data_IF_085243554151
#
_entry.id   IF_085243554151
#
_cell.length_a   1.000
_cell.length_b   1.000
_cell.length_c   1.000
_cell.angle_alpha   90.00
_cell.angle_beta   90.00
_cell.angle_gamma   90.00
#
_symmetry.space_group_name_H-M   'P 1'
#
loop_
_entity.id
_entity.type
_entity.pdbx_description
1 polymer ?
#
# COMPACT_ATOMS: atom_id res chain seq x y z
N UNK A 1 -36.99 11.54 -32.89
CA UNK A 1 -36.89 12.88 -31.54
C UNK A 1 -36.25 11.76 -30.49
N UNK A 2 -35.02 12.33 -30.06
CA UNK A 2 -34.47 11.91 -28.89
C UNK A 2 -33.49 13.09 -28.57
N UNK A 3 -34.69 14.27 -27.51
CA UNK A 3 -33.71 15.33 -27.19
C UNK A 3 -32.37 15.25 -26.38
N UNK A 4 -31.38 16.00 -27.24
CA UNK A 4 -29.53 15.88 -26.84
C UNK A 4 -30.28 16.64 -25.38
N UNK A 5 -30.00 15.79 -24.41
CA UNK A 5 -29.53 16.42 -22.80
C UNK A 5 -28.29 17.20 -22.50
N UNK A 6 -28.46 18.33 -22.74
CA UNK A 6 -27.67 18.97 -22.70
C UNK A 6 -26.80 18.87 -20.94
N UNK A 7 -25.58 18.81 -20.70
CA UNK A 7 -25.16 18.89 -19.22
C UNK A 7 -24.30 20.23 -18.85
N UNK A 8 -24.69 20.27 -18.07
CA UNK A 8 -24.56 21.61 -17.50
C UNK A 8 -22.72 21.77 -16.99
N UNK A 9 -22.67 22.39 -17.68
CA UNK A 9 -20.55 22.79 -17.65
C UNK A 9 -20.95 22.33 -16.45
N UNK A 10 -19.46 21.36 -16.53
CA UNK A 10 -18.65 21.31 -15.24
C UNK A 10 -17.38 21.59 -15.32
N UNK A 11 -16.77 22.52 -13.90
CA UNK A 11 -15.56 23.82 -14.14
C UNK A 11 -14.56 22.64 -14.72
N UNK A 12 -13.50 23.14 -15.77
CA UNK A 12 -12.99 22.32 -16.27
C UNK A 12 -11.68 22.18 -15.42
N UNK A 13 -11.46 20.67 -14.89
CA UNK A 13 -10.22 20.60 -13.85
C UNK A 13 -9.03 20.94 -14.51
N UNK A 14 -8.08 22.01 -14.32
CA UNK A 14 -6.85 22.74 -14.47
C UNK A 14 -5.67 21.52 -14.14
N UNK A 15 -5.37 20.92 -14.74
CA UNK A 15 -4.52 20.02 -15.27
C UNK A 15 -2.53 20.69 -15.49
N UNK A 16 -1.99 19.79 -14.94
CA UNK A 16 -0.54 20.51 -14.68
C UNK A 16 0.07 20.19 -16.28
N UNK A 17 0.71 21.65 -16.77
CA UNK A 17 0.49 21.75 -18.11
C UNK A 17 1.82 20.61 -18.40
N UNK A 18 1.74 19.95 -19.82
CA UNK A 18 2.85 19.51 -20.98
C UNK A 18 3.58 19.99 -21.31
N UNK A 19 5.24 19.86 -21.42
CA UNK A 19 5.52 20.97 -22.07
C UNK A 19 5.39 20.59 -23.16
N UNK A 20 4.46 19.74 -24.15
CA UNK A 20 4.04 19.91 -25.34
C UNK A 20 2.66 20.39 -26.04
N UNK A 21 2.08 20.93 -25.28
CA UNK A 21 1.04 21.67 -25.12
C UNK A 21 1.57 22.97 -26.05
N UNK A 22 2.46 23.77 -25.83
CA UNK A 22 3.25 24.13 -27.04
C UNK A 22 3.03 24.17 -28.41
N UNK A 23 3.28 22.83 -28.52
CA UNK A 23 3.14 22.51 -29.98
C UNK A 23 1.79 21.88 -30.77
N UNK A 24 0.85 21.52 -30.13
CA UNK A 24 -0.20 21.09 -30.29
C UNK A 24 -1.25 21.55 -29.78
N UNK A 25 -1.38 22.71 -28.93
CA UNK A 25 -2.55 23.51 -28.70
C UNK A 25 -3.28 22.74 -27.96
N UNK A 26 -4.21 23.37 -27.46
CA UNK A 26 -5.51 23.26 -26.60
C UNK A 26 -6.45 22.28 -26.63
N UNK A 27 -7.35 21.63 -25.96
CA UNK A 27 -8.16 20.56 -25.74
C UNK A 27 -8.88 20.93 -27.30
N UNK A 28 -9.28 20.08 -27.95
CA UNK A 28 -9.97 20.59 -29.59
C UNK A 28 -11.12 20.39 -28.89
N UNK A 29 -12.16 21.17 -29.64
CA UNK A 29 -13.58 21.84 -29.33
C UNK A 29 -14.24 21.21 -30.88
N UNK A 30 -15.89 20.86 -30.85
CA UNK A 30 -16.43 20.13 -31.49
C UNK A 30 -17.77 20.58 -31.71
N UNK A 31 -18.37 20.88 -32.90
CA UNK A 31 -20.18 21.33 -32.55
C UNK A 31 -20.97 20.45 -33.97
N UNK A 32 -21.79 21.10 -33.63
CA UNK A 32 -22.99 19.89 -34.94
C UNK A 32 -22.47 20.06 -36.20
N UNK A 33 -21.61 21.03 -36.51
CA UNK A 33 -21.40 21.03 -38.51
C UNK A 33 -19.90 20.92 -38.11
N UNK A 34 -19.00 20.07 -37.26
CA UNK A 34 -18.01 20.07 -37.30
C UNK A 34 -18.03 18.62 -38.78
N UNK A 35 -16.66 18.87 -39.70
CA UNK A 35 -16.48 17.66 -40.99
C UNK A 35 -15.59 16.68 -40.53
N UNK A 36 -15.73 15.66 -40.84
CA UNK A 36 -15.20 14.25 -40.68
C UNK A 36 -13.29 14.39 -40.31
N UNK A 37 -12.98 15.86 -41.28
CA UNK A 37 -11.83 16.39 -40.98
C UNK A 37 -11.14 16.52 -39.51
N UNK A 38 -12.06 17.52 -38.64
CA UNK A 38 -12.38 17.76 -38.03
C UNK A 38 -11.97 16.95 -37.07
N UNK A 39 -12.59 16.24 -36.57
CA UNK A 39 -13.01 14.95 -35.87
C UNK A 39 -12.04 14.47 -35.54
N UNK A 40 -11.21 14.11 -37.22
CA UNK A 40 -10.26 13.11 -37.09
C UNK A 40 -8.73 14.18 -36.54
N UNK A 41 -8.57 15.11 -36.89
CA UNK A 41 -7.83 16.25 -35.81
C UNK A 41 -7.73 15.74 -34.41
N UNK A 42 -9.00 16.08 -33.83
CA UNK A 42 -9.29 15.95 -32.33
C UNK A 42 -8.84 14.40 -31.86
N UNK A 43 -9.52 13.18 -32.69
CA UNK A 43 -9.10 12.22 -31.91
C UNK A 43 -7.23 12.18 -32.18
N UNK A 44 -6.92 12.78 -33.25
CA UNK A 44 -5.00 12.58 -33.58
C UNK A 44 -4.36 13.48 -31.91
N UNK A 45 -5.16 14.63 -31.84
CA UNK A 45 -5.08 15.40 -30.57
C UNK A 45 -5.17 14.22 -29.06
N UNK A 46 -6.50 13.55 -29.62
CA UNK A 46 -6.81 12.72 -27.95
C UNK A 46 -5.75 11.54 -27.92
N UNK A 47 -5.38 10.87 -28.88
CA UNK A 47 -4.37 9.93 -28.86
C UNK A 47 -3.15 10.51 -28.63
N UNK A 48 -2.76 11.69 -28.75
CA UNK A 48 -1.64 12.51 -28.53
C UNK A 48 -1.29 12.20 -26.54
N UNK A 49 -2.02 12.77 -26.15
CA UNK A 49 -2.31 13.11 -24.39
C UNK A 49 -2.70 11.77 -23.87
N UNK A 50 -3.31 11.04 -24.36
CA UNK A 50 -4.27 9.59 -23.49
C UNK A 50 -3.96 8.66 -24.21
N UNK A 51 -3.83 7.72 -23.22
CA UNK A 51 -3.88 6.09 -23.51
C UNK A 51 -5.38 5.34 -23.42
N UNK A 52 -5.62 4.37 -24.25
CA UNK A 52 -6.85 3.79 -24.20
C UNK A 52 -7.19 3.57 -23.02
N UNK A 53 -6.96 3.62 -22.01
CA UNK A 53 -7.33 3.13 -20.15
C UNK A 53 -7.85 4.63 -19.85
N UNK A 54 -7.20 5.62 -20.06
CA UNK A 54 -8.02 7.25 -20.23
C UNK A 54 -9.17 6.77 -21.27
N UNK A 55 -9.19 6.74 -22.40
CA UNK A 55 -10.59 6.77 -22.75
C UNK A 55 -11.80 5.98 -22.21
N UNK A 56 -11.39 4.32 -22.11
CA UNK A 56 -12.24 3.74 -21.00
C UNK A 56 -12.88 4.66 -20.13
N UNK A 57 -11.65 5.00 -19.32
CA UNK A 57 -12.11 5.67 -17.67
C UNK A 57 -13.25 7.33 -18.11
N UNK A 58 -12.94 7.87 -19.55
CA UNK A 58 -13.92 8.65 -19.82
C UNK A 58 -15.14 7.96 -20.10
N UNK A 59 -15.20 7.00 -21.00
CA UNK A 59 -16.93 6.61 -21.34
C UNK A 59 -17.87 6.02 -20.37
N UNK A 60 -16.82 5.75 -19.24
CA UNK A 60 -17.71 5.25 -18.20
C UNK A 60 -17.83 6.33 -17.22
N UNK A 61 -17.17 7.36 -17.14
CA UNK A 61 -17.52 8.54 -16.58
C UNK A 61 -18.84 9.82 -17.14
N UNK A 62 -18.79 9.22 -18.32
CA UNK A 62 -19.96 9.79 -18.93
C UNK A 62 -20.99 9.24 -18.93
N UNK A 63 -20.98 8.25 -19.12
CA UNK A 63 -22.45 7.21 -19.17
C UNK A 63 -22.92 6.99 -17.57
N UNK A 64 -22.17 7.60 -16.64
CA UNK A 64 -22.74 7.70 -15.07
C UNK A 64 -23.22 9.37 -14.98
N UNK A 65 -22.45 10.15 -15.91
CA UNK A 65 -23.35 11.47 -15.90
C UNK A 65 -24.32 11.89 -16.34
N UNK A 66 -24.84 10.81 -17.22
CA UNK A 66 -26.30 11.03 -18.17
C UNK A 66 -27.02 10.28 -17.71
N UNK A 67 -26.59 9.35 -16.51
CA UNK A 67 -27.17 8.57 -15.97
C UNK A 67 -27.80 7.00 -16.52
N UNK A 68 -27.05 6.38 -17.89
CA UNK A 68 -27.17 5.32 -18.30
C UNK A 68 -27.47 4.25 -18.10
N UNK A 69 -28.07 3.07 -18.37
CA UNK A 69 -28.47 1.74 -17.45
C UNK A 69 -26.79 0.77 -17.12
N UNK A 70 -27.13 0.69 -15.96
CA UNK A 70 -25.60 0.17 -14.73
C UNK A 70 -25.47 -1.02 -15.44
N UNK A 71 -26.25 -2.23 -15.56
CA UNK A 71 -25.96 -3.18 -16.42
C UNK A 71 -24.81 -2.68 -17.54
N UNK A 72 -25.06 -2.56 -18.30
CA UNK A 72 -24.22 -1.61 -19.62
C UNK A 72 -23.32 -1.16 -19.05
N UNK A 73 -23.16 -0.31 -18.29
CA UNK A 73 -21.85 0.13 -17.85
C UNK A 73 -20.66 -0.42 -17.03
N UNK A 74 -21.75 -1.68 -16.40
CA UNK A 74 -20.64 -2.71 -15.35
C UNK A 74 -20.36 -3.68 -16.64
N UNK A 75 -20.69 -3.82 -17.50
CA UNK A 75 -20.69 -4.87 -18.81
C UNK A 75 -19.33 -4.25 -19.55
N UNK A 76 -19.69 -3.06 -20.01
CA UNK A 76 -17.91 -2.19 -20.83
C UNK A 76 -17.17 -1.94 -19.98
N UNK A 77 -17.10 -2.36 -18.46
CA UNK A 77 -16.23 -1.71 -17.57
C UNK A 77 -15.11 -3.26 -17.88
N UNK A 78 -15.32 -4.41 -18.39
CA UNK A 78 -15.46 -5.47 -18.58
C UNK A 78 -14.48 -5.47 -20.16
N UNK A 79 -14.99 -4.77 -21.13
CA UNK A 79 -14.58 -4.56 -21.99
C UNK A 79 -13.08 -4.35 -22.51
N UNK A 80 -11.70 -4.66 -23.33
CA UNK A 80 -10.86 -4.32 -23.54
C UNK A 80 -10.85 -2.65 -23.92
N UNK A 81 -9.82 -1.97 -22.83
CA UNK A 81 -10.06 -0.37 -23.47
C UNK A 81 -9.25 0.18 -24.48
N UNK A 82 -8.85 -0.56 -25.34
CA UNK A 82 -9.05 -0.68 -27.06
C UNK A 82 -10.11 -0.48 -27.54
N UNK A 83 -10.90 -1.23 -27.23
CA UNK A 83 -11.92 -1.42 -27.72
C UNK A 83 -13.24 -0.07 -27.93
N UNK A 84 -12.36 0.63 -26.43
CA UNK A 84 -13.60 1.76 -26.10
C UNK A 84 -12.94 3.32 -26.56
N UNK A 85 -11.74 3.02 -27.46
CA UNK A 85 -10.88 4.26 -27.52
C UNK A 85 -11.16 5.54 -28.41
N UNK A 86 -12.34 5.48 -29.23
CA UNK A 86 -12.61 6.34 -30.01
C UNK A 86 -14.13 6.96 -29.49
N UNK A 87 -15.04 5.52 -28.57
CA UNK A 87 -15.95 6.35 -27.96
C UNK A 87 -15.29 6.97 -26.84
N UNK A 88 -14.09 6.95 -25.99
CA UNK A 88 -13.99 7.56 -24.90
C UNK A 88 -13.43 8.90 -25.74
N UNK A 89 -13.03 9.06 -26.45
CA UNK A 89 -12.48 10.66 -27.29
C UNK A 89 -14.21 11.84 -27.17
N UNK A 90 -14.97 10.71 -27.48
CA UNK A 90 -16.37 11.55 -28.23
C UNK A 90 -16.90 11.88 -26.81
N UNK A 91 -17.49 10.60 -25.97
CA UNK A 91 -17.59 10.63 -24.47
C UNK A 91 -16.87 12.01 -23.68
N UNK A 92 -15.65 12.29 -23.91
CA UNK A 92 -14.66 13.13 -23.43
C UNK A 92 -15.18 14.57 -24.17
N UNK A 93 -15.55 15.07 -25.43
CA UNK A 93 -16.13 15.52 -25.99
C UNK A 93 -17.20 16.40 -25.07
N UNK A 94 -18.27 15.26 -25.37
CA UNK A 94 -19.29 15.62 -24.59
C UNK A 94 -19.33 16.08 -23.40
N UNK A 95 -18.67 15.49 -22.69
CA UNK A 95 -18.27 15.77 -21.25
C UNK A 95 -17.82 17.40 -21.16
N UNK A 96 -16.71 18.26 -21.54
CA UNK A 96 -16.32 19.11 -21.80
C UNK A 96 -17.28 20.18 -22.44
N UNK A 97 -18.73 19.34 -22.64
CA UNK A 97 -19.88 20.27 -23.42
C UNK A 97 -19.83 20.65 -24.58
N UNK A 98 -19.21 19.86 -25.34
CA UNK A 98 -19.45 20.52 -26.66
C UNK A 98 -20.87 19.18 -27.36
N UNK A 99 -21.06 19.66 -28.64
CA UNK A 99 -22.00 18.94 -29.23
C UNK A 99 -21.44 18.05 -30.48
N UNK A 100 -21.64 16.70 -30.83
CA UNK A 100 -21.53 15.93 -32.11
C UNK A 100 -22.25 15.82 -33.10
N UNK A 101 -21.33 15.95 -34.16
CA UNK A 101 -22.40 15.94 -35.60
C UNK A 101 -23.25 14.99 -35.54
N UNK A 102 -24.53 15.37 -36.26
CA UNK A 102 -25.89 14.62 -36.34
C UNK A 102 -25.41 12.57 -36.60
N UNK A 103 -26.06 11.81 -36.04
CA UNK A 103 -25.97 10.33 -36.60
C UNK A 103 -24.44 9.94 -35.93
N UNK A 104 -23.56 10.60 -34.98
CA UNK A 104 -22.54 9.91 -34.26
C UNK A 104 -22.42 9.66 -33.16
N UNK A 105 -23.90 10.40 -32.26
CA UNK A 105 -23.94 9.59 -30.97
C UNK A 105 -24.55 8.14 -31.63
N UNK A 106 -25.54 8.21 -32.50
CA UNK A 106 -26.44 7.26 -32.58
C UNK A 106 -25.52 5.88 -33.22
N UNK A 107 -24.34 5.99 -33.99
CA UNK A 107 -23.54 5.12 -33.92
C UNK A 107 -22.35 4.55 -32.80
N UNK A 108 -22.49 5.37 -31.83
CA UNK A 108 -21.45 5.25 -30.65
C UNK A 108 -22.80 4.39 -29.45
N UNK A 109 -23.61 4.72 -29.76
CA UNK A 109 -24.61 3.98 -28.85
C UNK A 109 -24.68 2.46 -29.37
N UNK A 110 -25.55 2.14 -30.64
CA UNK A 110 -24.94 0.73 -31.36
C UNK A 110 -23.64 -0.01 -31.09
N UNK A 111 -22.48 0.89 -31.21
CA UNK A 111 -21.39 0.05 -30.71
C UNK A 111 -21.46 -0.30 -29.32
N UNK A 112 -21.65 0.53 -28.44
CA UNK A 112 -21.81 0.31 -26.76
C UNK A 112 -22.61 -0.95 -26.36
N UNK A 113 -23.76 -0.83 -26.88
CA UNK A 113 -24.78 -1.93 -27.02
C UNK A 113 -23.95 -3.00 -27.45
N UNK A 114 -23.18 -3.27 -28.89
CA UNK A 114 -22.61 -4.54 -29.54
C UNK A 114 -21.78 -4.86 -28.82
N UNK A 115 -20.95 -4.12 -27.96
CA UNK A 115 -19.84 -4.22 -27.50
C UNK A 115 -20.62 -4.82 -25.96
N UNK A 116 -21.58 -4.43 -25.29
CA UNK A 116 -21.83 -4.75 -24.09
C UNK A 116 -22.68 -5.95 -24.21
N UNK A 117 -22.76 -6.61 -25.11
CA UNK A 117 -24.18 -7.78 -26.10
C UNK A 117 -22.74 -9.23 -26.53
N UNK A 118 -21.54 -8.62 -26.25
CA UNK A 118 -20.51 -9.28 -26.84
C UNK A 118 -19.77 -9.94 -25.14
N UNK A 119 -19.86 -9.32 -24.12
CA UNK A 119 -19.76 -10.10 -22.83
C UNK A 119 -20.90 -10.76 -22.29
N UNK A 120 -20.68 -11.90 -22.51
CA UNK A 120 -21.22 -12.77 -21.70
C UNK A 120 -21.97 -12.54 -20.34
N UNK A 121 -23.51 -12.83 -19.82
CA UNK A 121 -23.91 -12.61 -18.72
C UNK A 121 -22.73 -13.48 -18.05
N UNK A 122 -21.74 -12.59 -17.30
CA UNK A 122 -21.16 -13.17 -16.09
C UNK A 122 -22.44 -13.31 -15.02
N UNK A 123 -23.16 -14.55 -14.77
CA UNK A 123 -23.37 -15.51 -13.63
C UNK A 123 -22.20 -15.58 -12.58
N UNK A 124 -22.59 -14.87 -11.64
CA UNK A 124 -21.87 -15.02 -10.54
C UNK A 124 -20.68 -16.32 -10.31
N UNK A 125 -19.45 -16.65 -11.27
CA UNK A 125 -18.60 -17.28 -11.31
C UNK A 125 -17.10 -16.46 -11.40
N UNK A 126 -16.31 -16.78 -10.26
CA UNK A 126 -14.98 -16.18 -10.40
C UNK A 126 -14.43 -16.24 -11.42
N UNK A 127 -13.88 -15.62 -11.46
CA UNK A 127 -12.37 -15.51 -12.56
C UNK A 127 -11.59 -14.29 -12.60
N UNK A 128 -11.00 -14.39 -11.32
CA UNK A 128 -9.53 -13.75 -12.49
C UNK A 128 -9.37 -12.52 -13.57
N UNK A 129 -9.35 -11.18 -12.47
CA UNK A 129 -8.43 -10.11 -13.35
C UNK A 129 -6.78 -10.97 -12.58
N UNK A 130 -5.93 -10.20 -13.66
CA UNK A 130 -4.73 -9.90 -13.60
C UNK A 130 -4.94 -9.23 -12.09
N UNK A 131 -4.83 -9.79 -11.35
CA UNK A 131 -4.36 -9.26 -9.63
C UNK A 131 -3.25 -8.73 -9.75
N UNK A 132 -3.21 -6.85 -10.17
CA UNK A 132 -1.83 -6.78 -9.51
C UNK A 132 -1.90 -7.49 -8.10
N UNK A 133 -0.75 -8.24 -7.65
CA UNK A 133 -1.00 -9.35 -6.96
C UNK A 133 -1.03 -7.85 -5.47
N UNK A 134 -1.92 -7.98 -4.59
CA UNK A 134 -2.28 -7.28 -3.64
C UNK A 134 -1.16 -8.25 -2.73
N UNK A 135 0.25 -7.83 -2.99
CA UNK A 135 0.82 -8.75 -1.71
C UNK A 135 0.71 -8.51 -0.51
N UNK A 136 0.05 -9.50 -0.37
CA UNK A 136 -0.87 -9.48 1.25
C UNK A 136 0.27 -8.47 2.04
N UNK A 137 -0.39 -8.28 3.11
CA UNK A 137 0.36 -7.85 4.33
C UNK A 137 1.74 -8.65 4.71
N UNK A 138 1.06 -9.88 5.48
CA UNK A 138 2.03 -11.02 5.22
C UNK A 138 3.05 -11.45 4.39
N UNK A 139 2.96 -11.39 2.85
CA UNK A 139 3.50 -11.64 1.73
C UNK A 139 4.94 -10.43 1.72
N UNK A 140 4.46 -9.22 2.13
CA UNK A 140 5.42 -8.22 2.39
C UNK A 140 6.45 -8.27 3.54
N UNK A 141 5.95 -8.66 4.39
CA UNK A 141 6.10 -9.16 5.88
C UNK A 141 7.37 -9.99 5.67
N UNK A 142 6.76 -11.55 4.77
CA UNK A 142 7.54 -12.41 4.75
C UNK A 142 8.56 -12.26 3.68
N UNK A 143 8.50 -11.43 2.68
CA UNK A 143 9.70 -11.14 1.74
C UNK A 143 10.79 -9.97 2.70
N UNK A 144 10.16 -8.95 3.34
CA UNK A 144 11.51 -8.11 4.35
C UNK A 144 12.07 -8.96 5.10
N UNK A 145 11.04 -10.51 6.09
CA UNK A 145 12.07 -11.24 6.82
C UNK A 145 12.49 -11.97 6.02
N UNK A 146 12.70 -12.53 4.96
CA UNK A 146 13.56 -12.90 3.87
C UNK A 146 15.15 -12.17 3.59
N UNK A 147 14.47 -10.81 3.25
CA UNK A 147 15.80 -10.17 2.69
C UNK A 147 16.96 -10.20 4.11
N UNK A 148 16.18 -10.08 5.50
CA UNK A 148 16.98 -9.80 6.93
C UNK A 148 17.62 -10.95 6.95
N UNK A 149 16.89 -12.15 6.67
CA UNK A 149 17.26 -13.55 6.83
C UNK A 149 18.77 -13.88 6.26
N UNK A 150 18.52 -13.56 4.63
CA UNK A 150 19.07 -13.47 3.65
C UNK A 150 20.88 -12.31 4.06
N UNK A 151 20.75 -11.12 4.82
CA UNK A 151 21.58 -10.83 5.73
C UNK A 151 22.62 -11.26 7.18
N UNK A 152 21.36 -11.97 7.34
CA UNK A 152 22.29 -12.96 8.45
C UNK A 152 23.21 -14.18 7.84
N UNK A 153 22.41 -14.83 6.80
CA UNK A 153 23.10 -16.48 6.24
C UNK A 153 24.33 -15.48 5.67
N UNK A 154 24.52 -14.10 5.13
CA UNK A 154 25.75 -13.84 4.79
C UNK A 154 26.72 -13.72 5.58
N UNK A 155 26.58 -13.40 6.90
CA UNK A 155 26.99 -13.05 8.08
C UNK A 155 27.54 -14.53 8.77
N UNK A 156 26.92 -15.57 8.43
CA UNK A 156 26.73 -17.44 8.87
C UNK A 156 27.87 -17.64 7.66
N UNK A 157 27.88 -17.27 6.14
CA UNK A 157 28.87 -17.92 5.22
C UNK A 157 30.13 -17.16 5.65
N UNK A 158 30.55 -15.60 6.01
CA UNK A 158 31.69 -14.83 6.21
C UNK A 158 31.51 -15.33 7.58
N UNK A 159 31.01 -16.12 8.79
CA UNK A 159 31.61 -17.17 9.64
C UNK A 159 32.37 -18.57 8.98
N UNK A 160 31.81 -18.60 8.31
CA UNK A 160 32.14 -20.48 7.71
C UNK A 160 33.85 -20.07 6.61
N UNK A 161 33.78 -18.99 6.49
CA UNK A 161 34.90 -18.74 5.56
C UNK A 161 35.99 -17.86 6.17
N UNK A 162 36.07 -17.37 7.00
CA UNK A 162 36.92 -16.74 8.16
C UNK A 162 37.39 -17.26 9.06
N UNK A 163 35.74 -18.07 10.42
CA UNK A 163 35.81 -18.27 11.39
C UNK A 163 35.91 -17.73 12.34
N UNK A 164 35.53 -16.22 12.31
CA UNK A 164 35.13 -15.23 13.40
C UNK A 164 34.18 -14.68 12.97
N UNK A 165 33.30 -14.42 14.08
CA UNK A 165 32.09 -13.92 14.53
C UNK A 165 32.28 -12.22 14.70
N UNK A 166 32.63 -11.17 13.81
CA UNK A 166 33.13 -10.05 14.95
C UNK A 166 31.35 -9.05 14.16
N UNK A 167 30.12 -10.51 14.24
CA UNK A 167 28.71 -9.56 13.79
C UNK A 167 28.45 -9.04 15.33
N UNK A 168 27.52 -8.04 15.47
CA UNK A 168 26.72 -7.58 16.40
C UNK A 168 24.95 -7.67 16.19
N UNK A 169 24.66 -8.54 16.69
CA UNK A 169 23.19 -8.91 16.18
C UNK A 169 22.25 -7.88 16.93
N UNK A 170 22.58 -6.98 18.34
CA UNK A 170 21.90 -6.25 19.14
C UNK A 170 22.18 -4.76 18.39
N UNK A 171 23.08 -4.38 17.91
CA UNK A 171 23.36 -3.26 17.23
C UNK A 171 22.85 -3.38 15.78
N UNK A 172 22.64 -4.34 14.90
CA UNK A 172 21.87 -4.60 13.58
C UNK A 172 20.74 -4.98 13.89
N UNK A 173 20.17 -4.85 14.82
CA UNK A 173 18.09 -5.41 14.82
C UNK A 173 18.24 -3.86 15.29
N UNK A 174 18.70 -3.10 15.86
CA UNK A 174 18.27 -1.69 16.04
C UNK A 174 18.49 -1.01 15.34
N UNK A 175 19.54 -0.99 14.49
CA UNK A 175 19.56 -0.31 12.83
C UNK A 175 18.57 -0.61 11.85
N UNK A 176 18.03 -1.87 11.67
CA UNK A 176 17.08 -2.20 11.04
C UNK A 176 15.86 -1.85 11.26
N UNK A 177 15.63 -1.65 13.08
CA UNK A 177 14.20 -1.70 12.98
C UNK A 177 13.47 -2.62 13.03
N UNK A 178 13.64 -3.80 13.51
CA UNK A 178 12.93 -5.22 13.47
C UNK A 178 11.71 -5.27 14.30
N UNK A 179 10.58 -5.51 13.43
CA UNK A 179 9.30 -5.59 13.86
C UNK A 179 8.83 -6.94 14.99
N UNK A 180 8.40 -7.18 15.76
CA UNK A 180 8.21 -8.43 16.67
C UNK A 180 7.53 -9.63 15.80
N UNK A 181 6.80 -9.08 14.70
CA UNK A 181 6.50 -10.39 14.05
C UNK A 181 7.10 -10.41 13.02
N UNK A 182 8.19 -9.86 12.90
CA UNK A 182 9.50 -10.09 11.23
C UNK A 182 10.91 -10.88 11.98
N UNK A 183 10.75 -10.41 13.68
CA UNK A 183 12.08 -11.39 14.47
C UNK A 183 11.22 -12.58 14.50
N UNK A 184 10.07 -12.97 14.99
CA UNK A 184 9.22 -14.35 15.18
C UNK A 184 9.84 -15.15 13.54
N UNK A 185 9.50 -14.77 12.76
CA UNK A 185 9.69 -15.22 11.81
C UNK A 185 11.62 -15.46 11.34
N UNK A 186 12.44 -14.82 11.85
CA UNK A 186 13.95 -14.89 11.80
C UNK A 186 13.89 -16.24 12.56
N UNK A 187 13.53 -16.18 13.97
CA UNK A 187 13.80 -16.77 15.01
C UNK A 187 13.21 -18.49 14.60
N UNK A 188 11.88 -18.65 13.88
CA UNK A 188 11.57 -19.86 13.24
C UNK A 188 12.45 -20.57 11.68
N UNK A 189 13.10 -19.27 11.50
CA UNK A 189 14.32 -19.83 10.40
C UNK A 189 15.51 -20.52 10.98
N UNK A 190 16.28 -20.08 11.97
CA UNK A 190 17.26 -20.10 12.20
C UNK A 190 17.57 -21.50 13.01
N UNK A 191 16.04 -21.82 14.16
CA UNK A 191 16.13 -22.87 15.27
C UNK A 191 15.83 -24.04 14.03
N UNK A 192 15.66 -24.42 13.54
CA UNK A 192 15.73 -25.76 12.77
C UNK A 192 17.54 -26.14 13.12
N UNK A 193 18.20 -25.36 12.28
CA UNK A 193 19.59 -25.58 12.09
C UNK A 193 19.88 -25.62 13.32
N UNK A 194 19.83 -24.46 14.58
CA UNK A 194 20.69 -24.49 15.84
C UNK A 194 20.34 -26.11 16.40
N UNK A 195 19.14 -26.56 16.15
CA UNK A 195 18.35 -27.82 16.96
C UNK A 195 19.96 -28.59 16.14
N UNK A 196 19.45 -29.08 15.04
CA UNK A 196 20.21 -29.63 14.14
C UNK A 196 21.80 -30.01 14.60
N UNK A 197 22.43 -28.75 14.69
CA UNK A 197 23.84 -28.74 15.32
C UNK A 197 24.01 -29.02 16.76
N UNK A 198 22.59 -29.27 17.52
CA UNK A 198 23.07 -29.46 19.04
C UNK A 198 22.89 -30.96 19.20
N UNK A 199 21.98 -31.03 18.42
CA UNK A 199 22.17 -33.18 18.04
C UNK A 199 23.12 -33.97 17.66
N UNK A 200 23.71 -33.26 16.52
CA UNK A 200 25.07 -33.48 15.73
C UNK A 200 26.09 -33.11 16.91
N UNK A 201 26.23 -32.49 18.05
CA UNK A 201 26.95 -32.52 19.07
C UNK A 201 27.09 -33.51 20.00
N UNK A 202 25.37 -33.45 20.44
CA UNK A 202 24.97 -34.83 21.77
C UNK A 202 25.16 -36.13 21.24
N UNK A 203 25.39 -36.21 19.58
CA UNK A 203 25.60 -37.84 19.14
C UNK A 203 23.90 -38.44 19.23
N UNK A 204 23.39 -38.06 19.27
CA UNK A 204 22.06 -38.77 18.80
C UNK A 204 21.48 -38.64 17.97
N UNK A 205 22.06 -38.44 16.94
CA UNK A 205 21.20 -39.11 15.35
C UNK A 205 23.18 -39.22 15.05
N UNK A 206 22.95 -40.63 14.24
CA UNK A 206 24.33 -40.94 13.52
C UNK A 206 23.90 -40.51 12.50
N UNK A 207 22.96 -39.92 10.99
CA UNK A 207 23.40 -39.37 10.46
C UNK A 207 23.62 -37.97 10.35
N UNK A 208 23.30 -37.04 11.69
CA UNK A 208 23.89 -36.23 11.70
C UNK A 208 25.15 -35.89 12.00
N UNK A 209 25.46 -36.94 12.99
CA UNK A 209 26.62 -37.01 13.05
C UNK A 209 27.84 -36.92 12.25
N UNK A 210 27.35 -37.79 10.98
CA UNK A 210 28.34 -37.96 9.46
C UNK A 210 27.72 -36.80 8.55
N UNK A 211 26.65 -36.14 8.62
CA UNK A 211 26.36 -34.72 7.82
C UNK A 211 27.65 -33.49 8.38
N UNK A 212 28.03 -33.61 10.07
CA UNK A 212 29.19 -32.64 10.66
C UNK A 212 29.98 -33.34 10.30
N UNK A 213 30.39 -34.48 10.08
CA UNK A 213 32.00 -35.11 10.44
C UNK A 213 32.94 -34.00 9.64
N UNK A 214 32.76 -33.77 9.05
CA UNK A 214 33.80 -32.54 8.37
C UNK A 214 33.81 -31.65 9.06
N UNK A 215 33.81 -31.10 9.83
CA UNK A 215 34.08 -30.11 10.96
C UNK A 215 34.79 -30.15 12.06
N UNK A 216 35.86 -29.05 12.20
CA UNK A 216 36.16 -29.30 13.70
C UNK A 216 35.07 -28.75 14.60
N UNK A 217 34.70 -29.83 15.57
CA UNK A 217 33.71 -29.14 16.99
C UNK A 217 34.05 -28.15 17.11
N UNK A 218 35.51 -27.15 17.36
CA UNK A 218 35.01 -26.15 18.36
C UNK A 218 34.44 -25.38 16.98
N UNK A 219 34.51 -25.13 15.82
CA UNK A 219 33.90 -24.53 14.64
C UNK A 219 32.36 -24.34 14.65
N UNK A 220 31.87 -25.71 15.09
CA UNK A 220 30.67 -25.98 15.13
C UNK A 220 29.97 -25.85 16.58
N UNK A 221 30.51 -25.84 17.29
CA UNK A 221 29.83 -25.26 18.54
C UNK A 221 29.82 -23.41 18.13
N UNK A 222 30.79 -22.87 18.09
CA UNK A 222 30.87 -21.13 17.80
C UNK A 222 29.72 -21.14 16.50
N UNK A 223 29.56 -22.01 15.67
CA UNK A 223 28.68 -22.01 15.01
C UNK A 223 27.19 -22.06 15.89
N UNK A 224 26.84 -23.19 16.58
CA UNK A 224 25.79 -23.27 17.38
C UNK A 224 25.81 -21.90 18.23
N UNK A 225 26.68 -21.48 18.61
CA UNK A 225 26.34 -20.42 20.02
C UNK A 225 25.64 -18.83 19.14
N UNK A 226 26.50 -19.04 17.55
CA UNK A 226 25.73 -17.52 16.66
C UNK A 226 24.45 -17.79 16.56
N UNK A 227 24.07 -18.79 15.99
CA UNK A 227 22.74 -18.89 16.23
C UNK A 227 21.34 -19.04 17.36
N UNK A 228 21.95 -19.63 18.58
CA UNK A 228 21.94 -19.50 19.37
C UNK A 228 21.64 -17.66 20.08
N UNK A 229 22.30 -17.11 19.85
CA UNK A 229 22.38 -16.02 20.20
C UNK A 229 21.53 -14.86 18.65
N UNK A 230 21.28 -15.18 17.65
CA UNK A 230 20.54 -15.00 16.76
C UNK A 230 18.99 -15.23 17.34
N UNK A 231 18.48 -16.50 17.77
CA UNK A 231 17.41 -16.89 18.24
C UNK A 231 17.21 -15.94 19.50
N UNK A 232 17.93 -16.21 20.50
CA UNK A 232 17.98 -15.43 22.08
C UNK A 232 17.38 -13.89 21.82
N UNK A 233 17.92 -13.56 20.85
CA UNK A 233 18.13 -11.70 20.35
C UNK A 233 16.45 -11.50 19.62
N UNK A 234 15.99 -12.34 19.00
CA UNK A 234 14.52 -12.40 17.99
C UNK A 234 13.76 -12.79 19.11
N UNK A 235 13.80 -13.81 19.89
CA UNK A 235 12.98 -14.16 21.01
C UNK A 235 12.72 -12.84 21.88
N UNK A 236 13.75 -12.86 22.44
CA UNK A 236 13.59 -11.35 23.27
C UNK A 236 12.38 -10.02 22.44
N UNK A 237 13.06 -9.51 21.25
CA UNK A 237 12.23 -9.02 20.78
C UNK A 237 10.62 -8.91 19.91
N UNK A 238 10.84 -10.48 19.62
CA UNK A 238 9.26 -11.02 19.84
C UNK A 238 8.33 -11.03 21.33
N UNK A 239 8.76 -11.61 22.63
CA UNK A 239 8.69 -10.91 23.67
C UNK A 239 8.16 -9.58 24.37
N UNK A 240 8.83 -8.64 23.55
CA UNK A 240 8.58 -7.18 23.17
C UNK A 240 7.14 -6.78 22.38
N UNK A 241 6.54 -7.73 22.17
CA UNK A 241 5.20 -7.22 21.48
C UNK A 241 4.09 -6.05 21.84
N UNK A 242 3.88 -5.90 21.13
CA UNK A 242 2.65 -4.32 21.32
C UNK A 242 1.59 -4.30 22.65
N UNK A 243 1.30 -5.59 23.11
CA UNK A 243 0.23 -6.17 24.27
C UNK A 243 1.21 -5.58 25.74
N UNK A 244 2.32 -6.05 25.75
CA UNK A 244 2.77 -6.02 26.67
C UNK A 244 3.75 -4.50 26.82
N UNK A 245 3.90 -4.27 26.06
CA UNK A 245 4.54 -2.47 26.08
C UNK A 245 3.97 -1.57 26.57
N UNK A 246 2.31 -1.61 26.02
CA UNK A 246 1.15 -0.63 26.40
C UNK A 246 0.17 -1.61 27.70
N UNK A 247 0.65 -2.11 28.30
CA UNK A 247 0.10 -3.18 29.64
C UNK A 247 0.14 -2.01 30.92
N UNK A 248 0.87 -1.38 30.91
CA UNK A 248 1.15 0.06 31.36
C UNK A 248 0.72 1.32 31.53
N UNK A 249 0.25 1.75 30.50
CA UNK A 249 -0.13 3.01 29.99
C UNK A 249 -1.50 2.98 30.50
N UNK A 250 -1.47 4.17 31.32
CA UNK A 250 -2.49 4.99 32.29
C UNK A 250 -3.16 5.85 30.43
N UNK A 251 -4.29 5.27 30.19
CA UNK A 251 -6.02 6.23 29.37
C UNK A 251 -6.88 6.21 29.73
N UNK A 252 -7.77 7.30 29.61
CA UNK A 252 -9.18 7.15 30.27
C UNK A 252 -9.92 6.53 28.79
N UNK A 253 -11.01 5.45 28.80
CA UNK A 253 -11.42 5.13 27.40
C UNK A 253 -12.33 5.40 26.86
N UNK A 254 -13.47 6.32 27.36
CA UNK A 254 -14.01 7.61 27.32
C UNK A 254 -14.16 8.63 27.99
N UNK A 255 -14.74 9.75 27.25
CA UNK A 255 -14.94 11.09 28.14
C UNK A 255 -16.22 11.05 27.81
N UNK A 256 -17.25 11.62 28.83
CA UNK A 256 -18.51 11.86 28.40
C UNK A 256 -18.96 13.02 28.22
N UNK A 257 -18.18 13.73 28.96
CA UNK A 257 -18.28 15.30 28.96
C UNK A 257 -17.77 16.01 27.40
N UNK A 258 -17.14 15.50 26.86
CA UNK A 258 -16.38 16.02 25.21
C UNK A 258 -16.95 15.34 24.47
N UNK A 259 -17.46 13.58 24.68
CA UNK A 259 -17.89 12.92 24.15
C UNK A 259 -16.80 12.39 22.80
N UNK A 260 -15.38 11.69 23.83
CA UNK A 260 -14.34 11.31 22.77
C UNK A 260 -14.13 10.20 23.76
N UNK A 261 -13.81 8.83 22.08
CA UNK A 261 -13.61 7.49 22.61
C UNK A 261 -11.98 7.74 22.21
N UNK A 262 -10.79 6.88 23.13
CA UNK A 262 -9.49 6.52 23.04
C UNK A 262 -9.63 5.94 21.86
N UNK A 263 -8.52 5.64 21.49
CA UNK A 263 -8.22 4.51 20.20
C UNK A 263 -7.27 3.53 21.71
N UNK A 264 -7.12 2.44 21.19
CA UNK A 264 -7.02 1.19 21.87
C UNK A 264 -5.00 1.49 21.41
N UNK A 265 -4.15 1.65 23.24
CA UNK A 265 -2.86 1.66 23.06
C UNK A 265 -2.24 0.66 22.03
N UNK A 266 -2.72 -0.32 21.98
CA UNK A 266 -2.37 -1.36 20.58
C UNK A 266 -1.63 -0.58 19.51
N UNK A 267 -2.63 0.28 19.31
CA UNK A 267 -2.64 1.44 17.80
C UNK A 267 -1.52 2.36 17.83
N UNK A 268 -0.69 2.63 18.79
CA UNK A 268 0.35 3.18 19.25
C UNK A 268 1.48 3.12 18.94
N UNK A 269 1.27 1.78 19.15
CA UNK A 269 2.82 1.58 18.34
C UNK A 269 3.22 1.39 17.10
N UNK A 270 3.85 1.94 16.52
CA UNK A 270 4.64 2.02 15.31
C UNK A 270 3.27 2.81 14.61
N UNK A 271 2.89 3.43 15.51
CA UNK A 271 2.08 4.69 14.53
C UNK A 271 2.88 6.10 14.38
N UNK A 272 2.95 6.62 12.88
CA UNK A 272 3.61 7.76 12.35
C UNK A 272 3.41 9.25 13.07
N UNK A 273 2.01 9.00 14.03
CA UNK A 273 1.94 10.33 14.59
C UNK A 273 0.23 9.96 15.46
N UNK A 274 0.65 10.57 16.83
CA UNK A 274 -0.38 10.54 17.79
C UNK A 274 -0.23 11.55 18.35
N UNK A 275 -1.97 11.61 18.78
CA UNK A 275 -2.75 12.60 19.24
C UNK A 275 -3.58 12.77 20.90
N UNK A 276 -2.55 13.20 21.55
CA UNK A 276 -2.96 12.99 23.15
C UNK A 276 -3.42 14.29 23.94
N UNK A 277 -4.57 13.98 24.12
CA UNK A 277 -5.49 15.03 24.83
C UNK A 277 -5.28 15.12 26.24
N UNK A 278 -4.81 15.41 27.38
CA UNK A 278 -4.74 15.49 28.88
C UNK A 278 -6.19 15.90 29.19
N UNK A 279 -7.01 15.86 29.73
CA UNK A 279 -8.36 16.40 29.95
C UNK A 279 -8.20 17.26 31.51
N UNK A 280 -6.95 16.61 32.58
CA UNK A 280 -6.88 17.45 33.75
C UNK A 280 -6.21 18.87 33.68
N UNK A 281 -5.07 18.96 32.12
CA UNK A 281 -4.55 20.28 31.98
C UNK A 281 -4.89 20.83 31.54
N UNK A 282 -5.87 20.39 29.89
CA UNK A 282 -6.63 20.93 28.96
C UNK A 282 -5.09 21.08 28.16
N UNK A 283 -4.32 20.06 27.82
CA UNK A 283 -3.53 20.02 27.16
C UNK A 283 -3.66 19.19 25.41
N UNK A 284 -3.39 19.88 24.64
CA UNK A 284 -3.29 18.92 23.24
C UNK A 284 -1.71 18.53 22.87
N UNK A 285 -1.37 17.48 22.84
CA UNK A 285 -0.50 16.83 21.94
C UNK A 285 -0.21 16.10 21.11
N UNK A 286 0.81 16.37 19.96
CA UNK A 286 0.96 16.07 18.90
C UNK A 286 2.51 15.36 18.55
N UNK A 287 2.68 14.31 19.22
CA UNK A 287 3.81 13.06 18.91
C UNK A 287 3.77 12.79 17.55
N UNK A 288 5.25 13.36 16.65
CA UNK A 288 5.02 12.47 15.49
C UNK A 288 6.67 11.86 15.67
N UNK A 289 6.62 10.53 15.05
CA UNK A 289 7.37 9.32 15.08
C UNK A 289 8.84 10.05 14.11
N UNK A 290 10.17 9.70 15.15
CA UNK A 290 11.09 9.40 14.63
C UNK A 290 11.62 8.47 13.64
N UNK A 291 11.60 9.33 11.99
CA UNK A 291 11.67 8.29 11.14
C UNK A 291 10.90 7.09 10.84
N UNK A 292 11.23 6.51 9.96
CA UNK A 292 10.10 4.60 9.99
C UNK A 292 9.64 4.13 10.86
N UNK A 293 10.43 3.77 11.46
CA UNK A 293 10.07 2.83 13.13
C UNK A 293 8.75 3.11 13.55
N UNK A 294 8.20 4.26 13.74
CA UNK A 294 7.02 4.88 14.55
C UNK A 294 7.50 5.18 16.10
N UNK A 295 6.00 4.82 16.32
CA UNK A 295 5.92 5.48 18.31
C UNK A 295 6.32 4.05 18.99
N UNK A 296 6.81 4.58 20.00
CA UNK A 296 6.86 3.14 20.64
C UNK A 296 6.74 4.11 22.41
N UNK A 297 6.08 2.56 23.24
CA UNK A 297 5.94 2.92 24.64
C UNK A 297 6.56 2.25 25.60
N UNK A 298 7.31 2.77 26.22
CA UNK A 298 7.87 2.20 27.72
C UNK A 298 7.61 2.92 28.86
N UNK A 299 6.41 1.75 29.31
CA UNK A 299 5.70 2.26 31.18
C UNK A 299 4.34 2.72 30.88
N UNK A 300 4.54 4.34 30.74
CA UNK A 300 3.80 4.94 30.42
C UNK A 300 4.04 6.20 29.59
N UNK A 301 5.56 6.07 28.88
CA UNK A 301 5.87 6.85 28.48
C UNK A 301 6.08 6.72 27.39
N UNK A 302 5.38 7.54 26.13
CA UNK A 302 5.52 7.61 25.02
C UNK A 302 7.56 7.72 24.54
N UNK A 303 7.74 7.30 23.29
CA UNK A 303 9.55 7.21 23.15
C UNK A 303 9.45 6.96 21.64
N UNK A 304 10.46 7.47 21.01
CA UNK A 304 10.91 7.34 19.32
C UNK A 304 9.93 8.64 19.06
N UNK A 305 9.59 9.58 19.85
CA UNK A 305 9.15 10.96 19.04
C UNK A 305 10.43 12.00 18.91
N UNK A 306 10.20 12.80 17.51
CA UNK A 306 11.12 13.81 17.32
C UNK A 306 10.04 15.06 17.87
N UNK A 307 11.37 15.29 18.69
CA UNK A 307 11.19 16.61 19.51
C UNK A 307 11.12 18.20 19.20
N UNK A 308 11.37 18.22 18.03
CA UNK A 308 11.29 19.63 17.40
C UNK A 308 9.61 19.41 16.24
N UNK A 309 9.88 18.14 15.95
CA UNK A 309 7.95 18.58 15.39
C UNK A 309 7.38 18.47 16.07
N UNK A 310 7.59 17.79 17.11
CA UNK A 310 6.26 17.31 18.37
C UNK A 310 5.91 18.41 19.13
N UNK A 311 4.62 18.72 19.24
CA UNK A 311 3.85 20.00 19.55
C UNK A 311 2.62 20.04 20.98
N UNK A 312 2.87 20.71 21.98
CA UNK A 312 1.67 20.63 22.55
C UNK A 312 1.37 21.95 22.89
N UNK A 313 -0.23 22.02 22.54
CA UNK A 313 -0.96 23.49 23.05
C UNK A 313 -2.11 23.09 24.19
N UNK A 314 -2.44 24.25 24.89
CA UNK A 314 -3.37 24.10 26.22
C UNK A 314 -5.00 24.55 25.19
N UNK A 315 -5.69 24.22 25.50
CA UNK A 315 -7.16 24.78 25.10
C UNK A 315 -8.07 25.49 25.95
N UNK A 316 -8.56 26.00 25.47
CA UNK A 316 -8.71 27.24 26.55
C UNK A 316 -10.92 27.12 26.13
N UNK A 317 -11.12 26.65 25.37
CA UNK A 317 -12.55 25.76 25.48
C UNK A 317 -12.09 24.15 24.24
N UNK A 318 -12.21 23.33 25.53
CA UNK A 318 -12.14 21.87 24.75
C UNK A 318 -13.46 21.50 24.45
N UNK A 319 -14.96 22.09 24.47
CA UNK A 319 -15.76 21.57 23.82
C UNK A 319 -15.99 21.52 22.79
N UNK A 320 -15.24 22.91 22.30
CA UNK A 320 -15.56 23.83 20.80
C UNK A 320 -14.69 23.51 19.52
N UNK A 321 -13.32 22.44 20.38
CA UNK A 321 -12.09 22.32 19.10
C UNK A 321 -11.73 21.10 19.34
N UNK A 322 -12.16 20.09 19.72
CA UNK A 322 -11.62 18.78 19.83
C UNK A 322 -13.00 18.24 18.65
#
# INVERSE_FOLDING_TARGET
MTEEKKVKKSAAVKRPKFADEKHLGSEPTVNENSTQTEMALAYNWFNYFYTSDDAKAFTISYLKSIKYDKHIITKLAAVKSIELHNIGWNCRLLQNGNTLPDGEWDRIEERLILLSSKVLDVSESEEEQPTQKVVSIQDRINAKASDLIGELEEETDVFFQEGVIQFDIKKWSLEKGIKPQIAKRIAEHFRPQYEEICEAQEGKDPDLVEAYKGWRKPVLKIMGLFLKKIIDHMTEVDAAGPHILVSKLKYKVEDKDLNITSVQPKDIIHASQLWVYNCKYRNLSVYNALGNSGLSVRGTTITGYDADSSITKKLRKPEQRI
#
